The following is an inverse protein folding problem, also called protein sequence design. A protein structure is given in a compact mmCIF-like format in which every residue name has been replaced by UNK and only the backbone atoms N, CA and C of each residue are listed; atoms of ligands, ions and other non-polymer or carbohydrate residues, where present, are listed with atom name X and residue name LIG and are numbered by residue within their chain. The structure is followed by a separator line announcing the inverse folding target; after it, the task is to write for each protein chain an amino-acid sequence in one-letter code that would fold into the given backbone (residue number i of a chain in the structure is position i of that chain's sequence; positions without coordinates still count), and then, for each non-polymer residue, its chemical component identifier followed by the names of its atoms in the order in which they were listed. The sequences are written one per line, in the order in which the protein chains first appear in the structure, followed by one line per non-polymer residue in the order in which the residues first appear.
data_IF_643162122193
#
_entry.id   IF_643162122193
#
_cell.length_a   1.000
_cell.length_b   1.000
_cell.length_c   1.000
_cell.angle_alpha   90.00
_cell.angle_beta   90.00
_cell.angle_gamma   90.00
#
_symmetry.space_group_name_H-M   'P 1'
#
loop_
_entity.id
_entity.type
_entity.pdbx_description
1 polymer ?
#
# COMPACT_ATOMS: atom_id res chain seq x y z
N UNK A 1 1.23 9.09 12.87
CA UNK A 1 0.26 8.95 13.76
C UNK A 1 -1.12 8.41 12.74
N UNK A 2 -1.49 7.32 13.65
CA UNK A 2 -2.74 6.57 12.78
C UNK A 2 -4.12 7.85 12.71
N UNK A 3 -4.59 7.94 11.88
CA UNK A 3 -5.92 8.54 11.56
C UNK A 3 -7.11 7.65 11.66
N UNK A 4 -7.71 7.93 12.60
CA UNK A 4 -9.08 6.60 12.84
C UNK A 4 -9.73 6.45 12.19
N UNK A 5 -9.99 8.31 10.91
CA UNK A 5 -10.78 7.68 9.29
C UNK A 5 -10.02 6.87 8.67
N UNK A 6 -8.92 6.52 8.99
CA UNK A 6 -8.06 5.57 7.80
C UNK A 6 -8.74 4.40 7.69
N UNK A 7 -8.91 3.74 9.13
CA UNK A 7 -9.07 2.18 9.70
C UNK A 7 -10.80 2.55 9.37
N UNK A 8 -11.41 2.99 9.20
CA UNK A 8 -13.10 3.10 8.80
C UNK A 8 -12.72 3.00 7.74
N UNK A 9 -12.38 4.19 6.67
CA UNK A 9 -12.16 3.66 5.45
C UNK A 9 -12.36 2.61 4.74
N UNK A 10 -10.90 1.94 5.13
CA UNK A 10 -10.51 0.45 4.69
C UNK A 10 -11.62 0.32 5.04
N UNK A 11 -11.76 -0.61 6.59
CA UNK A 11 -12.89 -1.22 6.42
C UNK A 11 -14.43 -1.06 5.52
N UNK A 12 -14.50 0.25 5.45
CA UNK A 12 -15.53 0.70 4.14
C UNK A 12 -15.63 -0.27 2.95
N UNK A 13 -13.99 -0.41 2.56
CA UNK A 13 -14.11 -0.74 1.10
C UNK A 13 -13.92 -2.21 0.98
N UNK A 14 -13.49 -2.35 2.09
CA UNK A 14 -13.40 -3.91 2.37
C UNK A 14 -14.97 -4.43 2.41
N UNK A 15 -15.85 -3.78 3.13
CA UNK A 15 -17.35 -4.15 3.01
C UNK A 15 -18.61 -3.87 1.34
N UNK A 16 -17.66 -3.09 1.19
CA UNK A 16 -18.38 -2.58 -0.66
C UNK A 16 -18.43 -3.91 -1.18
N UNK A 17 -16.54 -4.68 -1.22
CA UNK A 17 -16.21 -5.44 -1.77
C UNK A 17 -16.89 -6.73 -1.48
N UNK A 18 -17.34 -7.04 -0.58
CA UNK A 18 -18.13 -7.88 -0.32
C UNK A 18 -17.67 -8.87 0.98
N UNK A 19 -16.43 -8.34 1.54
CA UNK A 19 -15.79 -9.05 2.65
C UNK A 19 -16.33 -8.94 4.19
N UNK A 20 -16.42 -9.59 4.76
CA UNK A 20 -17.27 -9.34 6.43
C UNK A 20 -16.02 -8.67 7.04
N UNK A 21 -16.74 -7.92 7.82
CA UNK A 21 -15.52 -7.32 8.95
C UNK A 21 -15.58 -8.15 9.98
N UNK A 22 -14.60 -9.12 10.04
CA UNK A 22 -13.90 -9.60 11.53
C UNK A 22 -12.96 -8.70 12.22
N UNK A 23 -13.02 -9.45 13.48
CA UNK A 23 -11.49 -8.76 14.69
C UNK A 23 -10.52 -8.63 13.48
N UNK A 24 -10.15 -10.04 12.96
CA UNK A 24 -8.88 -10.36 12.58
C UNK A 24 -8.46 -8.87 11.32
N UNK A 25 -9.84 -8.87 10.36
CA UNK A 25 -9.42 -8.02 9.34
C UNK A 25 -9.05 -6.35 9.93
N UNK A 26 -10.22 -6.20 11.02
CA UNK A 26 -10.03 -5.26 11.56
C UNK A 26 -8.82 -4.42 12.23
N UNK A 27 -7.78 -5.55 12.87
CA UNK A 27 -6.61 -5.76 13.56
C UNK A 27 -5.23 -5.39 11.93
N UNK A 28 -5.89 -5.98 11.05
CA UNK A 28 -5.38 -6.02 10.12
C UNK A 28 -4.96 -4.45 9.45
N UNK A 29 -6.21 -3.80 9.38
CA UNK A 29 -6.51 -2.22 8.84
C UNK A 29 -5.66 -1.63 10.21
N UNK A 30 -5.65 -2.16 11.41
CA UNK A 30 -4.71 -1.14 12.62
C UNK A 30 -3.81 -1.42 12.22
N UNK A 31 -2.54 -2.26 11.83
CA UNK A 31 -1.70 -2.75 12.12
C UNK A 31 -0.88 -1.95 10.76
N UNK A 32 -1.49 -1.42 9.82
CA UNK A 32 -1.15 -0.78 8.86
C UNK A 32 -1.15 0.86 9.22
N UNK A 33 -2.69 1.10 9.12
CA UNK A 33 -2.49 2.70 9.38
C UNK A 33 -1.32 2.65 11.36
N UNK A 34 -1.20 2.43 12.02
CA UNK A 34 -0.32 2.76 13.17
C UNK A 34 1.10 2.31 12.78
N UNK A 35 1.77 2.01 11.61
CA UNK A 35 2.97 2.21 10.89
C UNK A 35 2.99 2.98 9.94
N UNK A 36 3.89 4.16 10.56
CA UNK A 36 4.33 4.88 9.27
C UNK A 36 5.13 4.49 8.41
N UNK A 37 4.95 3.58 6.95
CA UNK A 37 5.99 3.31 6.14
C UNK A 37 5.72 1.59 5.37
N UNK A 38 6.46 1.15 4.98
CA UNK A 38 5.77 -0.01 4.57
C UNK A 38 6.42 -1.19 4.98
N UNK A 39 5.12 -2.19 5.02
CA UNK A 39 5.47 -3.82 6.04
C UNK A 39 5.56 -5.02 4.68
N UNK A 40 6.12 -5.52 5.04
CA UNK A 40 6.46 -7.06 4.08
C UNK A 40 5.35 -7.78 4.44
N UNK A 41 4.80 -8.74 3.63
CA UNK A 41 4.52 -10.43 4.23
C UNK A 41 4.66 -10.34 5.76
N UNK A 42 5.74 -10.60 5.51
CA UNK A 42 6.65 -11.06 7.06
C UNK A 42 6.53 -9.94 8.24
N UNK A 43 6.23 -9.08 8.06
CA UNK A 43 6.72 -7.79 9.11
C UNK A 43 4.80 -7.74 9.30
N UNK A 44 3.83 -8.35 8.39
CA UNK A 44 2.50 -8.14 9.03
C UNK A 44 1.83 -9.30 9.63
N UNK A 45 2.32 -10.39 9.28
CA UNK A 45 2.35 -11.76 9.51
C UNK A 45 2.95 -11.78 11.44
N UNK A 46 3.92 -11.38 11.62
CA UNK A 46 4.46 -11.67 12.89
C UNK A 46 3.89 -10.60 13.76
N UNK A 47 3.60 -9.43 13.27
CA UNK A 47 2.39 -8.04 14.24
C UNK A 47 1.05 -9.11 14.47
N UNK A 48 0.45 -9.74 13.58
CA UNK A 48 -0.87 -10.31 13.40
C UNK A 48 -0.79 -11.40 14.12
N UNK A 49 0.49 -12.33 14.37
CA UNK A 49 0.76 -13.51 15.21
C UNK A 49 0.40 -13.24 16.59
N UNK A 50 0.50 -11.99 17.20
CA UNK A 50 0.30 -11.58 18.32
C UNK A 50 -0.71 -11.23 19.18
N UNK A 51 -1.88 -11.25 18.48
CA UNK A 51 -3.47 -11.75 18.69
C UNK A 51 -4.19 -12.81 18.11
N UNK A 52 -3.48 -13.59 17.14
CA UNK A 52 -3.84 -14.44 15.96
C UNK A 52 -2.90 -15.86 16.20
N UNK A 53 -2.30 -16.37 16.78
CA UNK A 53 -0.97 -17.12 17.07
C UNK A 53 -1.74 -18.18 15.61
N UNK A 54 -2.61 -18.77 15.70
CA UNK A 54 -2.69 -19.92 14.35
C UNK A 54 -2.82 -19.18 13.00
N UNK A 55 -2.75 -17.69 12.92
CA UNK A 55 -3.06 -17.35 11.47
C UNK A 55 -1.77 -18.60 10.64
N UNK A 56 -1.92 -18.33 9.40
CA UNK A 56 -0.75 -18.92 8.56
C UNK A 56 -0.65 -17.79 8.05
N UNK A 57 1.03 -17.93 7.33
CA UNK A 57 1.29 -16.86 6.29
C UNK A 57 0.71 -16.75 4.79
N UNK A 58 0.22 -17.46 4.23
CA UNK A 58 -0.51 -17.94 3.15
C UNK A 58 -1.70 -17.26 3.23
N UNK A 59 -2.34 -17.46 4.80
CA UNK A 59 -3.89 -16.17 4.74
C UNK A 59 -3.22 -15.13 4.72
N UNK A 60 -2.51 -14.17 5.49
CA UNK A 60 -1.78 -13.12 5.30
C UNK A 60 -1.58 -12.74 3.96
N UNK A 61 -0.73 -13.50 3.47
CA UNK A 61 -0.20 -13.05 2.12
C UNK A 61 -1.76 -12.65 1.21
N UNK A 62 -2.79 -13.81 1.06
CA UNK A 62 -3.57 -13.82 0.12
C UNK A 62 -4.87 -12.36 0.79
N UNK A 63 -4.72 -11.96 2.29
CA UNK A 63 -5.30 -11.04 2.72
C UNK A 63 -5.01 -9.75 1.53
N UNK A 64 -3.50 -9.51 2.35
CA UNK A 64 -2.85 -8.37 1.63
C UNK A 64 -3.13 -8.63 -0.30
N UNK A 65 -3.16 -9.36 -0.86
CA UNK A 65 -3.21 -9.41 -2.12
C UNK A 65 -4.53 -8.47 -2.62
N UNK A 66 -5.45 -9.45 -2.25
CA UNK A 66 -6.76 -9.23 -2.46
C UNK A 66 -7.39 -7.49 -1.93
N UNK A 67 -6.51 -7.06 -0.84
CA UNK A 67 -6.29 -6.01 -0.01
C UNK A 67 -6.19 -4.40 -1.39
N UNK A 68 -4.96 -5.22 -1.97
CA UNK A 68 -3.92 -4.47 -3.07
C UNK A 68 -5.04 -4.35 -4.02
N UNK A 69 -6.03 -5.42 -4.27
CA UNK A 69 -6.49 -5.31 -5.39
C UNK A 69 -7.76 -4.37 -5.59
N UNK A 70 -7.91 -4.25 -3.79
CA UNK A 70 -9.69 -3.90 -4.03
C UNK A 70 -9.18 -2.29 -3.67
N UNK A 71 -7.80 -1.88 -4.13
CA UNK A 71 -7.17 -0.18 -3.44
C UNK A 71 -7.23 0.47 -2.31
N UNK A 72 -7.41 -0.78 -1.55
CA UNK A 72 -6.63 -0.59 0.57
C UNK A 72 -5.50 -0.16 0.38
N UNK A 73 -4.81 -1.06 0.44
CA UNK A 73 -2.98 -0.89 0.14
C UNK A 73 -2.48 -1.02 -1.28
N UNK A 74 -1.40 -0.31 -1.22
CA UNK A 74 -0.44 -0.39 -2.55
C UNK A 74 0.49 -1.23 -2.40
N UNK A 75 0.83 -1.83 -3.64
CA UNK A 75 2.40 -2.59 -3.47
C UNK A 75 3.24 -1.96 -4.30
N UNK A 76 4.42 -2.31 -3.32
CA UNK A 76 5.90 -1.56 -3.97
C UNK A 76 7.06 -2.47 -3.69
N UNK A 77 7.84 -2.19 -5.07
CA UNK A 77 9.35 -3.79 -4.51
C UNK A 77 10.32 -2.75 -4.17
N UNK A 78 11.31 -3.22 -3.45
CA UNK A 78 12.59 -2.31 -3.31
C UNK A 78 13.44 -3.50 -2.93
N UNK A 79 14.58 -2.86 -3.31
CA UNK A 79 16.44 -3.44 -3.48
C UNK A 79 16.39 -4.95 -2.45
N UNK A 80 15.93 -4.38 -1.75
CA UNK A 80 16.57 -5.62 -0.44
C UNK A 80 15.73 -5.87 -0.34
N UNK A 81 14.43 -5.51 0.43
CA UNK A 81 12.57 -5.73 0.95
C UNK A 81 11.51 -6.62 0.00
N UNK A 82 12.13 -6.65 -1.23
CA UNK A 82 11.13 -7.42 -1.90
C UNK A 82 10.31 -6.83 -2.01
N UNK A 83 8.72 -7.31 -2.32
CA UNK A 83 7.48 -6.35 -2.13
C UNK A 83 6.90 -5.99 -1.27
N UNK A 84 6.78 -5.17 -0.53
CA UNK A 84 6.02 -4.35 0.70
C UNK A 84 4.88 -3.53 0.13
N UNK A 85 3.62 -3.25 1.31
CA UNK A 85 2.62 -2.60 1.30
C UNK A 85 2.59 -1.88 2.08
N UNK A 86 1.87 -0.28 1.28
CA UNK A 86 1.00 0.64 2.49
C UNK A 86 -0.20 0.73 2.22
N UNK A 87 -0.83 1.52 3.35
CA UNK A 87 -1.91 1.94 2.97
C UNK A 87 -2.04 2.83 1.82
N UNK A 88 -3.00 2.78 0.77
CA UNK A 88 -3.40 3.61 -0.09
C UNK A 88 -4.24 4.91 0.20
N UNK A 89 -3.98 6.11 -0.19
CA UNK A 89 -3.99 7.48 0.35
C UNK A 89 -5.61 7.51 -0.23
N UNK A 90 -6.27 7.25 0.76
CA UNK A 90 -7.85 7.55 0.55
C UNK A 90 -8.47 8.92 0.01
N UNK A 91 -8.10 9.82 0.22
CA UNK A 91 -8.53 10.68 0.88
C UNK A 91 -8.28 12.19 -0.24
N UNK A 92 -7.16 11.70 -1.06
CA UNK A 92 -7.20 12.64 -2.44
C UNK A 92 -5.66 11.85 -3.27
N UNK A 93 -5.98 12.59 -5.09
CA UNK A 93 -4.93 12.08 -5.89
C UNK A 93 -3.81 12.46 -5.58
N UNK A 94 -2.75 11.57 -4.93
CA UNK A 94 -1.32 12.45 -5.34
C UNK A 94 -0.53 10.91 -5.84
N UNK A 95 0.69 11.20 -6.41
CA UNK A 95 1.54 10.34 -6.95
C UNK A 95 2.86 10.37 -6.17
N UNK A 96 4.14 9.24 -5.85
CA UNK A 96 5.34 8.88 -4.89
C UNK A 96 6.16 9.30 -5.81
N UNK A 97 7.03 9.83 -5.13
CA UNK A 97 9.05 8.64 -5.51
C UNK A 97 9.16 8.50 -4.24
N UNK A 98 9.58 7.07 -4.97
CA UNK A 98 10.24 6.16 -3.81
C UNK A 98 11.66 6.06 -3.99
N UNK A 99 12.59 5.85 -3.05
CA UNK A 99 13.65 5.57 -3.01
C UNK A 99 13.73 4.00 -2.66
N UNK A 100 14.23 3.38 -3.90
CA UNK A 100 14.31 2.11 -3.61
C UNK A 100 15.10 1.10 -2.61
N UNK A 101 15.99 1.98 -2.28
CA UNK A 101 17.32 2.03 -1.31
C UNK A 101 17.02 1.83 0.54
N UNK A 102 16.29 3.30 1.07
CA UNK A 102 16.22 3.67 2.04
C UNK A 102 14.82 3.78 2.44
N UNK A 103 13.85 3.66 1.01
CA UNK A 103 11.85 3.88 1.26
C UNK A 103 11.74 4.91 1.45
N UNK A 104 12.51 6.08 1.82
CA UNK A 104 11.99 7.76 1.62
C UNK A 104 11.37 7.90 0.22
N UNK A 105 10.15 8.13 0.97
CA UNK A 105 8.92 8.65 -0.18
C UNK A 105 8.65 10.06 -0.59
N UNK A 106 8.32 10.97 -0.78
CA UNK A 106 7.65 12.19 -1.08
C UNK A 106 6.90 11.70 -1.98
N UNK A 107 5.65 12.77 -1.41
CA UNK A 107 4.56 12.78 -2.37
C UNK A 107 4.66 13.89 -3.38
N UNK A 108 3.92 13.68 -4.66
CA UNK A 108 3.74 15.21 -5.78
C UNK A 108 2.84 14.93 -6.62
N UNK A 109 2.09 16.14 -6.67
CA UNK A 109 0.81 15.93 -7.49
C UNK A 109 0.83 15.90 -8.80
N UNK A 110 1.50 15.42 -9.70
CA UNK A 110 2.01 15.77 -10.95
C UNK A 110 1.06 14.60 -11.45
N UNK A 111 0.05 14.46 -12.42
CA UNK A 111 -0.49 13.33 -13.03
C UNK A 111 -0.39 13.07 -14.28
N UNK A 112 0.25 12.10 -14.81
CA UNK A 112 0.22 12.28 -16.32
C UNK A 112 -1.38 11.61 -16.87
N UNK A 113 -2.01 11.59 -15.95
CA UNK A 113 -3.68 10.89 -16.32
C UNK A 113 -4.33 12.18 -16.79
N UNK A 114 -3.80 13.47 -16.14
CA UNK A 114 -4.33 15.44 -16.19
C UNK A 114 -4.31 15.29 -17.68
N UNK A 115 -2.74 14.94 -18.33
CA UNK A 115 -3.20 15.81 -19.79
C UNK A 115 -3.52 14.15 -20.73
N UNK A 116 -3.75 14.86 -21.75
CA UNK A 116 -4.77 14.31 -23.05
C UNK A 116 -3.81 13.14 -23.52
N UNK A 117 -4.05 11.85 -23.09
CA UNK A 117 -3.26 10.79 -23.44
C UNK A 117 -4.18 10.35 -24.80
N UNK A 118 -3.12 9.69 -25.48
CA UNK A 118 -4.12 8.78 -26.75
C UNK A 118 -3.96 7.32 -26.23
N UNK A 119 -4.67 6.75 -25.90
CA UNK A 119 -4.79 5.79 -25.74
C UNK A 119 -5.37 4.99 -26.52
N UNK A 120 -4.62 3.36 -26.61
CA UNK A 120 -5.46 2.57 -27.23
C UNK A 120 -7.05 2.30 -27.30
N UNK A 121 -7.60 1.95 -28.42
CA UNK A 121 -9.10 0.93 -27.95
C UNK A 121 -9.94 2.59 -27.14
N UNK A 122 -11.21 1.49 -26.60
CA UNK A 122 -12.27 2.31 -26.24
C UNK A 122 -12.68 1.98 -25.04
N UNK A 123 -11.65 2.10 -23.95
CA UNK A 123 -11.71 1.47 -22.66
C UNK A 123 -12.32 2.47 -21.50
N UNK A 124 -13.01 2.05 -21.05
CA UNK A 124 -13.75 2.93 -19.88
C UNK A 124 -12.23 2.66 -18.79
N UNK A 125 -11.53 3.53 -18.53
CA UNK A 125 -10.68 3.80 -17.58
C UNK A 125 -11.54 3.53 -16.15
N UNK A 126 -10.90 2.54 -15.18
CA UNK A 126 -10.97 2.67 -13.97
C UNK A 126 -10.11 3.26 -12.99
N UNK A 127 -8.79 2.71 -12.91
CA UNK A 127 -8.24 3.75 -12.22
C UNK A 127 -6.76 3.74 -12.77
N UNK A 128 -5.66 4.20 -12.36
CA UNK A 128 -4.19 4.06 -13.10
C UNK A 128 -3.29 3.88 -11.86
N UNK A 129 -1.71 3.62 -12.07
CA UNK A 129 -0.83 4.06 -11.03
C UNK A 129 0.05 4.86 -11.82
N UNK A 130 0.91 5.58 -11.14
CA UNK A 130 2.23 6.07 -11.37
C UNK A 130 2.95 6.47 -10.26
N UNK A 131 3.84 5.71 -10.07
CA UNK A 131 4.77 5.88 -8.91
C UNK A 131 6.37 6.12 -9.95
N UNK A 132 7.61 6.76 -9.06
CA UNK A 132 8.80 6.89 -10.02
C UNK A 132 9.45 6.37 -8.87
N UNK A 133 10.32 5.43 -9.12
CA UNK A 133 11.42 4.34 -8.42
C UNK A 133 12.88 5.18 -8.50
N UNK A 134 13.55 5.81 -7.72
CA UNK A 134 14.75 5.91 -7.99
C UNK A 134 16.03 5.90 -6.80
N UNK A 135 17.27 6.63 -6.48
CA UNK A 135 17.88 6.72 -5.28
C UNK A 135 17.81 7.63 -5.06
N UNK A 136 17.90 7.76 -3.59
CA UNK A 136 17.94 9.55 -3.04
C UNK A 136 19.07 10.22 -2.97
N UNK A 137 19.21 11.54 -2.90
CA UNK A 137 20.58 11.77 -2.62
C UNK A 137 21.23 11.06 -1.65
N UNK A 138 21.04 10.84 -0.72
CA UNK A 138 21.83 10.99 0.74
C UNK A 138 22.40 9.25 -0.05
N UNK A 139 21.34 8.54 -0.47
CA UNK A 139 21.89 6.70 -1.03
C UNK A 139 22.41 6.74 -2.11
N UNK A 140 22.83 7.86 -3.08
CA UNK A 140 23.45 7.82 -3.71
C UNK A 140 25.12 8.62 -3.14
N UNK A 141 25.00 9.51 -2.19
CA UNK A 141 26.56 9.90 -2.04
C UNK A 141 27.04 8.50 -0.64
N UNK A 142 26.22 7.61 -0.31
CA UNK A 142 26.71 6.42 0.63
C UNK A 142 27.22 5.64 -0.32
N UNK A 143 26.72 5.18 -1.19
CA UNK A 143 27.03 4.42 -2.14
C UNK A 143 28.35 4.37 -3.05
N UNK A 144 29.30 4.55 -3.04
CA UNK A 144 30.64 5.23 -3.45
C UNK A 144 31.38 3.86 -2.79
#
# INVERSE_FOLDING_TARGET
MSDPNTVQEMLTIMSKNGWRITDKRRKLAQIFTDYDGYLSPKDVYEKLCVNYPSVSFDTVYRNLRMLSEMGVLEQFYFLDGGLKFKVNCLSHHHHHLICINCEKTLIFEYCPMEQKLDLPGKYKIINHRFEVYGICEECQMSSS
#
